data_IF_153860995908
#
_entry.id   IF_153860995908
#
_cell.length_a   1.000
_cell.length_b   1.000
_cell.length_c   1.000
_cell.angle_alpha   90.00
_cell.angle_beta   90.00
_cell.angle_gamma   90.00
#
_symmetry.space_group_name_H-M   'P 1'
#
loop_
_entity.id
_entity.type
_entity.pdbx_description
1 polymer ?
#
# COMPACT_ATOMS: atom_id res chain seq x y z
N UNK A 1 -81.42 47.69 8.09
CA UNK A 1 -80.62 48.43 7.65
C UNK A 1 -79.30 47.55 7.98
N UNK A 2 -78.97 46.84 6.84
CA UNK A 2 -77.55 46.41 6.94
C UNK A 2 -76.10 46.86 6.99
N UNK A 3 -75.40 46.41 7.98
CA UNK A 3 -73.83 46.71 8.00
C UNK A 3 -72.77 45.46 7.75
N UNK A 4 -72.21 45.77 6.09
CA UNK A 4 -71.57 44.92 5.89
C UNK A 4 -70.24 44.67 6.86
N UNK A 5 -69.85 43.10 7.27
CA UNK A 5 -69.06 42.73 7.68
C UNK A 5 -67.24 43.12 7.09
N UNK A 6 -66.17 43.93 7.11
CA UNK A 6 -64.88 43.82 6.94
C UNK A 6 -64.40 43.12 6.83
N UNK A 7 -64.09 42.26 6.13
CA UNK A 7 -62.58 40.73 6.10
C UNK A 7 -61.50 41.49 6.86
N UNK A 8 -61.15 40.95 7.72
CA UNK A 8 -59.74 41.71 7.81
C UNK A 8 -58.82 40.12 7.61
N UNK A 9 -58.06 40.31 6.35
CA UNK A 9 -57.26 39.73 6.06
C UNK A 9 -56.05 39.87 6.77
N UNK A 10 -55.07 38.82 7.98
CA UNK A 10 -54.21 38.78 8.42
C UNK A 10 -53.18 38.38 7.39
N UNK A 11 -51.97 39.43 6.80
CA UNK A 11 -50.91 38.52 6.48
C UNK A 11 -50.08 37.67 7.31
N UNK A 12 -49.92 36.13 7.38
CA UNK A 12 -49.48 35.13 7.62
C UNK A 12 -48.40 35.38 7.46
N UNK A 13 -47.31 35.97 7.63
CA UNK A 13 -45.69 35.81 7.90
C UNK A 13 -45.01 34.50 7.83
N UNK A 14 -44.69 34.06 6.73
CA UNK A 14 -44.47 32.55 6.66
C UNK A 14 -42.48 33.09 6.76
N UNK A 15 -42.31 32.88 8.09
CA UNK A 15 -40.73 33.00 8.11
C UNK A 15 -40.08 31.93 7.58
N UNK A 16 -39.79 31.34 6.55
CA UNK A 16 -38.89 30.17 6.13
C UNK A 16 -37.71 29.90 6.63
N UNK A 17 -37.19 29.40 7.91
CA UNK A 17 -36.01 29.37 8.28
C UNK A 17 -35.21 27.98 7.20
N UNK A 18 -34.65 28.31 6.52
CA UNK A 18 -33.28 28.05 5.85
C UNK A 18 -32.38 27.71 6.91
N UNK A 19 -32.62 26.41 7.25
CA UNK A 19 -31.80 25.75 8.16
C UNK A 19 -31.16 25.03 6.64
N UNK A 20 -29.75 25.41 6.41
CA UNK A 20 -28.39 25.58 6.00
C UNK A 20 -27.47 24.16 6.75
N UNK A 21 -28.56 23.23 6.30
CA UNK A 21 -27.28 21.92 6.63
C UNK A 21 -26.63 22.07 6.30
N UNK A 22 -25.22 22.31 6.76
CA UNK A 22 -24.06 22.50 6.15
C UNK A 22 -24.13 20.49 6.14
N UNK A 23 -24.15 19.98 5.31
CA UNK A 23 -23.66 18.70 4.83
C UNK A 23 -22.05 18.72 5.31
N UNK A 24 -21.67 18.29 6.35
CA UNK A 24 -20.04 18.14 6.95
C UNK A 24 -19.91 16.90 5.80
N UNK A 25 -19.63 17.10 4.58
CA UNK A 25 -19.00 16.56 3.30
C UNK A 25 -18.21 15.97 4.66
N UNK A 26 -17.84 14.94 5.24
CA UNK A 26 -16.51 14.04 5.45
C UNK A 26 -15.79 13.79 3.62
N UNK A 27 -14.76 15.03 3.30
CA UNK A 27 -13.95 14.73 2.21
C UNK A 27 -13.12 13.36 2.23
N UNK A 28 -13.62 12.44 1.91
CA UNK A 28 -12.89 10.94 1.94
C UNK A 28 -11.67 10.93 0.98
N UNK A 29 -10.49 10.89 1.44
CA UNK A 29 -9.52 10.59 0.19
C UNK A 29 -9.46 8.71 -0.13
N UNK A 30 -9.62 8.83 -1.37
CA UNK A 30 -9.50 7.22 -2.06
C UNK A 30 -7.55 7.28 -1.87
N UNK A 31 -7.27 6.18 -1.44
CA UNK A 31 -6.02 6.06 -1.28
C UNK A 31 -5.19 4.61 -2.27
N UNK A 32 -4.93 4.77 -3.47
CA UNK A 32 -4.47 3.42 -3.90
C UNK A 32 -3.19 2.92 -3.27
N UNK A 33 -3.11 2.20 -2.34
CA UNK A 33 -1.51 1.20 -1.73
C UNK A 33 -1.29 0.10 -2.48
N UNK A 34 0.38 0.02 -2.69
CA UNK A 34 0.35 -1.47 -2.81
C UNK A 34 0.71 -2.10 -1.52
N UNK A 35 0.18 -3.53 -1.93
CA UNK A 35 0.15 -4.29 -0.63
C UNK A 35 0.92 -4.84 0.67
N UNK A 36 2.19 -4.43 0.15
CA UNK A 36 3.38 -4.48 1.06
C UNK A 36 3.09 -3.33 1.84
N UNK A 37 2.21 -2.27 1.77
CA UNK A 37 2.20 -1.08 2.68
C UNK A 37 1.48 -0.83 3.21
N UNK A 38 0.08 -1.96 3.01
CA UNK A 38 -1.42 -1.71 3.67
C UNK A 38 -1.60 -1.83 4.90
N UNK A 39 -0.31 -2.54 5.74
CA UNK A 39 -0.47 -3.00 7.36
C UNK A 39 -0.14 -1.29 7.38
N UNK A 40 1.42 -0.42 7.35
CA UNK A 40 1.82 0.46 7.71
C UNK A 40 1.22 1.92 7.63
N UNK A 41 -0.08 2.08 6.27
CA UNK A 41 -0.67 3.24 5.74
C UNK A 41 -1.89 2.77 6.51
N UNK A 42 -2.81 1.56 7.18
CA UNK A 42 -3.72 2.08 8.06
C UNK A 42 -3.27 2.17 8.84
N UNK A 43 -2.43 1.71 10.04
CA UNK A 43 -2.09 2.92 11.29
C UNK A 43 -1.88 4.41 10.58
N UNK A 44 -1.29 4.75 9.68
CA UNK A 44 -1.09 6.53 9.27
C UNK A 44 -2.39 6.83 9.33
N UNK A 45 -3.14 6.08 8.74
CA UNK A 45 -4.49 6.88 7.85
C UNK A 45 -5.21 6.75 9.72
N UNK A 46 -5.56 6.42 10.49
CA UNK A 46 -6.00 6.34 11.76
C UNK A 46 -5.14 7.54 12.51
N UNK A 47 -4.00 7.76 12.26
CA UNK A 47 -3.51 8.59 12.93
C UNK A 47 -3.97 9.94 12.75
N UNK A 48 -3.56 10.04 10.98
CA UNK A 48 -4.01 11.44 9.60
C UNK A 48 -5.51 11.73 10.25
N UNK A 49 -6.37 10.44 10.43
CA UNK A 49 -8.10 10.90 10.54
C UNK A 49 -8.17 11.27 12.15
N UNK A 50 -7.24 10.95 13.28
CA UNK A 50 -7.41 11.64 14.36
C UNK A 50 -6.65 13.28 14.42
N UNK A 51 -6.09 13.46 14.05
CA UNK A 51 -5.44 14.46 13.69
C UNK A 51 -6.33 15.90 12.48
N UNK A 52 -7.13 15.46 11.56
CA UNK A 52 -7.62 15.89 10.86
C UNK A 52 -9.32 15.59 10.82
N UNK A 53 -9.83 16.02 9.90
CA UNK A 53 -11.19 16.03 10.03
C UNK A 53 -11.49 15.19 8.68
N UNK A 54 -10.51 14.50 8.05
CA UNK A 54 -10.76 13.63 6.71
C UNK A 54 -10.30 11.98 7.03
N UNK A 55 -11.58 11.45 6.46
CA UNK A 55 -11.32 10.23 6.21
C UNK A 55 -10.77 9.94 5.05
N UNK A 56 -9.85 8.88 4.96
CA UNK A 56 -8.86 7.48 3.99
C UNK A 56 -9.49 6.53 3.91
N UNK A 57 -10.05 6.26 2.63
CA UNK A 57 -10.34 4.94 2.27
C UNK A 57 -8.83 4.08 1.08
N UNK A 58 -8.84 2.79 1.78
CA UNK A 58 -7.40 2.70 1.22
C UNK A 58 -8.24 1.30 0.31
N UNK A 59 -7.39 1.34 -1.00
CA UNK A 59 -7.60 0.24 -1.74
C UNK A 59 -6.34 -0.57 -2.07
N UNK A 60 -6.27 -1.74 -1.74
CA UNK A 60 -5.41 -2.30 -1.97
C UNK A 60 -4.93 -3.37 -2.97
N UNK A 61 -3.93 -3.58 -3.05
CA UNK A 61 -3.28 -4.30 -4.44
C UNK A 61 -2.16 -4.19 -5.13
N UNK A 62 -1.62 -5.46 -6.13
CA UNK A 62 -0.12 -4.79 -6.34
C UNK A 62 -0.05 -3.53 -7.05
N UNK A 63 1.12 -2.97 -7.57
CA UNK A 63 1.28 -1.96 -7.87
C UNK A 63 0.89 -1.51 -9.33
N UNK A 64 1.11 -2.39 -10.18
CA UNK A 64 0.93 -2.95 -11.48
C UNK A 64 -0.83 -2.61 -11.71
N UNK A 65 -1.48 -3.23 -10.69
CA UNK A 65 -3.36 -3.07 -10.56
C UNK A 65 -3.14 -2.06 -10.56
N UNK A 66 -2.87 -1.30 -9.59
CA UNK A 66 -3.35 0.25 -9.30
C UNK A 66 -2.96 1.37 -10.04
N UNK A 67 -1.75 1.08 -10.84
CA UNK A 67 -1.50 1.88 -11.67
C UNK A 67 -2.57 1.70 -12.91
N UNK A 68 -2.69 0.38 -13.26
CA UNK A 68 -3.78 0.23 -14.52
C UNK A 68 -5.26 0.75 -14.58
N UNK A 69 -5.50 1.05 -12.94
CA UNK A 69 -7.17 1.28 -12.27
C UNK A 69 -6.74 2.70 -12.45
N UNK A 70 -5.51 3.77 -12.10
CA UNK A 70 -4.97 4.94 -12.38
C UNK A 70 -5.09 5.22 -13.82
N UNK A 71 -4.89 4.58 -14.50
CA UNK A 71 -4.84 5.12 -15.93
C UNK A 71 -6.00 5.04 -16.98
N UNK A 72 -7.26 4.15 -16.33
CA UNK A 72 -8.18 3.87 -16.57
C UNK A 72 -9.18 4.98 -16.05
N UNK A 73 -8.79 5.70 -15.27
CA UNK A 73 -9.23 6.72 -14.68
C UNK A 73 -10.07 6.60 -13.36
N UNK A 74 -9.74 5.78 -12.20
CA UNK A 74 -10.21 5.15 -11.08
C UNK A 74 -10.31 6.49 -10.25
N UNK A 75 -10.75 6.89 -9.55
CA UNK A 75 -11.07 8.39 -8.84
C UNK A 75 -10.16 8.44 -7.28
N UNK A 76 -9.06 7.92 -7.71
CA UNK A 76 -8.13 7.96 -6.90
C UNK A 76 -7.43 9.25 -6.35
N UNK A 77 -7.17 9.67 -5.34
CA UNK A 77 -6.31 10.91 -4.71
C UNK A 77 -4.92 11.08 -4.33
N UNK A 78 -4.72 9.85 -4.24
CA UNK A 78 -3.27 9.65 -3.94
C UNK A 78 -2.94 8.06 -4.04
N UNK A 79 -1.64 7.35 -4.60
CA UNK A 79 -1.28 6.43 -4.97
C UNK A 79 0.25 6.04 -4.22
N UNK A 80 0.45 4.91 -3.14
CA UNK A 80 1.45 4.69 -2.71
C UNK A 80 1.91 3.62 -3.37
N UNK A 81 2.85 3.76 -4.42
CA UNK A 81 3.58 2.83 -5.04
C UNK A 81 4.94 1.82 -4.32
N UNK A 82 4.91 0.65 -4.91
CA UNK A 82 6.16 -0.28 -4.15
C UNK A 82 7.18 -0.08 -5.09
N UNK A 83 7.33 0.91 -6.29
CA UNK A 83 8.66 1.50 -6.61
C UNK A 83 8.49 2.63 -7.49
N UNK A 84 9.63 3.24 -7.82
CA UNK A 84 9.48 4.62 -8.31
C UNK A 84 9.65 4.50 -10.26
N UNK A 85 9.08 3.46 -10.85
CA UNK A 85 9.57 3.33 -11.78
C UNK A 85 7.79 3.38 -12.11
N UNK A 86 6.47 3.03 -11.61
CA UNK A 86 5.75 2.95 -11.49
C UNK A 86 5.22 4.38 -11.66
N UNK A 87 5.50 5.24 -10.81
CA UNK A 87 5.27 6.80 -10.43
C UNK A 87 5.72 7.62 -11.19
N UNK A 88 6.97 7.12 -12.41
CA UNK A 88 7.94 7.88 -13.20
C UNK A 88 6.63 7.83 -14.57
N UNK A 89 6.59 6.36 -14.75
CA UNK A 89 5.12 6.36 -15.86
C UNK A 89 4.51 7.35 -15.74
N UNK A 90 3.68 6.85 -14.68
CA UNK A 90 2.51 8.22 -14.23
C UNK A 90 2.79 9.57 -14.82
N UNK A 91 3.47 10.23 -14.47
CA UNK A 91 4.27 11.66 -14.70
C UNK A 91 4.52 11.64 -16.22
N UNK A 92 4.98 10.67 -16.68
CA UNK A 92 5.10 10.77 -18.45
C UNK A 92 3.65 10.97 -18.85
N UNK A 93 2.53 10.45 -18.31
CA UNK A 93 1.30 10.38 -18.73
C UNK A 93 0.53 11.62 -17.95
N UNK A 94 1.18 12.58 -17.46
CA UNK A 94 0.87 13.62 -17.10
C UNK A 94 -0.64 13.76 -15.98
N UNK A 95 -0.08 12.49 -15.43
CA UNK A 95 -1.83 12.15 -14.57
C UNK A 95 -1.90 12.83 -13.08
N UNK A 96 -0.90 12.58 -12.52
CA UNK A 96 -0.41 13.25 -11.48
C UNK A 96 0.02 14.45 -11.18
N UNK A 97 -0.93 15.09 -10.04
CA UNK A 97 0.36 16.42 -9.87
C UNK A 97 1.30 16.80 -9.87
N UNK A 98 1.75 17.97 -10.28
CA UNK A 98 3.03 17.87 -11.10
C UNK A 98 3.78 17.90 -9.64
N UNK A 99 4.81 17.45 -9.73
CA UNK A 99 6.10 17.84 -8.82
C UNK A 99 6.00 17.14 -7.71
N UNK A 100 4.52 16.12 -7.24
CA UNK A 100 3.90 15.70 -6.33
C UNK A 100 4.73 14.24 -5.68
N UNK A 101 5.77 13.92 -6.47
CA UNK A 101 6.26 12.71 -6.51
C UNK A 101 7.08 12.64 -5.30
N UNK A 102 6.95 11.43 -4.22
CA UNK A 102 8.55 11.44 -3.74
C UNK A 102 8.89 10.09 -3.29
N UNK A 103 9.75 9.55 -2.90
CA UNK A 103 10.48 8.85 -2.26
C UNK A 103 9.95 8.26 -0.78
N UNK A 104 9.21 7.42 0.06
CA UNK A 104 8.86 7.55 1.03
C UNK A 104 9.94 6.05 1.47
N UNK A 105 9.95 4.97 1.26
CA UNK A 105 10.69 3.75 1.83
C UNK A 105 11.55 2.80 1.07
N UNK A 106 12.30 2.06 1.26
CA UNK A 106 12.91 1.36 0.76
C UNK A 106 12.49 -0.19 1.57
N UNK A 107 11.85 -0.97 0.69
CA UNK A 107 11.95 -2.46 1.04
C UNK A 107 13.09 -3.33 0.93
N UNK A 108 13.13 -4.23 1.71
CA UNK A 108 13.53 -5.64 1.96
C UNK A 108 12.71 -6.52 1.78
N UNK A 109 13.40 -7.86 1.13
CA UNK A 109 12.73 -8.92 0.97
C UNK A 109 13.79 -9.87 2.13
N UNK A 110 12.66 -10.94 2.18
CA UNK A 110 12.96 -12.21 3.56
C UNK A 110 12.70 -13.52 2.64
N UNK A 111 13.13 -14.17 2.78
CA UNK A 111 12.91 -15.83 2.91
C UNK A 111 12.32 -16.09 3.81
N UNK A 112 10.94 -16.87 3.78
CA UNK A 112 10.09 -17.05 5.09
C UNK A 112 9.51 -18.55 5.04
N UNK A 113 9.91 -19.57 6.25
CA UNK A 113 9.04 -20.64 6.22
C UNK A 113 8.34 -20.29 7.92
N UNK A 114 7.09 -21.27 8.21
CA UNK A 114 6.67 -20.92 8.90
C UNK A 114 7.03 -22.25 9.98
N UNK A 115 8.27 -22.76 9.48
CA UNK A 115 8.58 -24.15 10.37
C UNK A 115 9.40 -23.32 11.25
N UNK A 116 9.73 -23.66 12.35
CA UNK A 116 10.90 -23.62 13.49
C UNK A 116 12.43 -24.41 12.97
N UNK A 117 13.50 -24.05 13.40
CA UNK A 117 14.55 -24.43 13.41
C UNK A 117 14.96 -25.49 12.15
N UNK A 118 14.74 -24.22 10.75
CA UNK A 118 15.28 -24.63 9.40
C UNK A 118 15.83 -23.89 9.16
N UNK A 119 17.42 -24.39 8.53
CA UNK A 119 18.17 -23.30 7.32
C UNK A 119 17.51 -23.35 6.19
N UNK A 120 16.45 -21.93 6.36
CA UNK A 120 15.35 -21.58 5.28
C UNK A 120 16.30 -21.25 3.64
N UNK A 121 17.54 -21.01 3.90
CA UNK A 121 18.84 -20.26 3.11
C UNK A 121 18.64 -21.68 2.23
N UNK A 122 18.93 -22.98 2.90
CA UNK A 122 19.92 -24.39 2.02
C UNK A 122 18.50 -24.72 1.62
N UNK A 123 17.39 -24.76 2.57
CA UNK A 123 16.30 -25.07 1.80
C UNK A 123 15.59 -24.79 0.42
N UNK A 124 15.44 -23.41 0.40
CA UNK A 124 15.25 -22.67 -0.91
C UNK A 124 16.41 -23.02 -2.17
N UNK A 125 17.71 -23.31 -1.50
CA UNK A 125 18.50 -24.02 -2.69
C UNK A 125 18.61 -25.38 -3.22
N UNK A 126 17.94 -26.45 -1.72
CA UNK A 126 18.34 -27.20 -2.30
C UNK A 126 17.40 -27.95 -2.82
N UNK A 127 15.91 -27.71 -2.86
CA UNK A 127 15.21 -28.47 -3.12
C UNK A 127 14.55 -28.05 -4.95
N UNK A 128 14.42 -29.24 -5.51
CA UNK A 128 14.02 -29.72 -6.85
C UNK A 128 12.67 -29.54 -6.87
N UNK A 129 11.75 -29.79 -5.94
CA UNK A 129 10.07 -30.85 -6.16
C UNK A 129 9.91 -29.66 -4.71
N UNK A 130 10.28 -29.10 -4.40
CA UNK A 130 9.34 -28.04 -3.48
C UNK A 130 8.81 -26.75 -4.03
N UNK A 131 7.66 -26.30 -3.79
CA UNK A 131 7.07 -25.11 -3.96
C UNK A 131 7.48 -23.92 -3.29
N UNK A 132 7.78 -22.99 -3.81
CA UNK A 132 7.92 -21.45 -3.50
C UNK A 132 7.13 -20.76 -3.74
N UNK A 133 6.06 -19.87 -2.87
CA UNK A 133 5.36 -18.51 -3.07
C UNK A 133 6.52 -17.56 -3.36
N UNK A 134 6.11 -16.40 -4.20
CA UNK A 134 6.29 -15.27 -4.49
C UNK A 134 5.40 -14.53 -5.15
N UNK A 135 5.43 -13.33 -5.05
CA UNK A 135 4.55 -12.17 -5.78
C UNK A 135 4.90 -12.50 -7.25
N UNK A 136 3.35 -12.30 -7.82
CA UNK A 136 4.09 -12.03 -9.50
C UNK A 136 4.67 -11.41 -10.15
N UNK A 137 6.27 -11.34 -10.70
CA UNK A 137 6.76 -10.77 -11.40
C UNK A 137 6.37 -9.51 -12.18
N UNK A 138 5.24 -10.00 -12.45
CA UNK A 138 4.99 -8.94 -13.78
C UNK A 138 4.27 -8.04 -13.56
N UNK A 139 3.68 -8.17 -11.84
CA UNK A 139 2.66 -7.47 -11.32
C UNK A 139 3.48 -6.18 -10.42
N UNK A 140 4.34 -6.94 -9.29
CA UNK A 140 4.54 -6.48 -8.38
C UNK A 140 6.27 -6.55 -8.44
N UNK A 141 6.80 -5.37 -7.53
CA UNK A 141 8.24 -5.03 -8.07
C UNK A 141 8.70 -6.18 -6.90
N UNK A 142 8.09 -6.59 -6.09
CA UNK A 142 8.29 -6.99 -4.89
C UNK A 142 8.40 -8.77 -5.03
N UNK A 143 7.68 -9.17 -6.39
CA UNK A 143 7.81 -10.18 -7.27
C UNK A 143 9.39 -10.10 -8.53
N UNK A 144 9.37 -8.87 -9.03
CA UNK A 144 10.31 -8.85 -9.71
C UNK A 144 11.99 -9.00 -9.09
N UNK A 145 12.02 -8.24 -7.57
CA UNK A 145 13.25 -8.73 -7.07
C UNK A 145 13.22 -10.50 -6.45
N UNK A 146 12.34 -10.25 -6.22
CA UNK A 146 12.12 -11.96 -5.98
C UNK A 146 12.61 -12.98 -7.14
N UNK A 147 12.25 -12.88 -8.55
CA UNK A 147 12.77 -14.04 -9.27
C UNK A 147 14.45 -12.84 -9.92
N UNK A 148 14.62 -11.65 -9.47
CA UNK A 148 15.75 -11.48 -9.73
C UNK A 148 16.96 -12.03 -8.24
N UNK A 149 16.55 -12.17 -7.03
CA UNK A 149 17.51 -13.09 -6.45
C UNK A 149 17.35 -14.71 -6.67
N UNK A 150 16.46 -15.06 -7.07
CA UNK A 150 16.51 -16.51 -7.49
C UNK A 150 17.13 -16.48 -8.61
N UNK A 151 17.38 -15.93 -9.28
CA UNK A 151 18.26 -15.84 -10.69
C UNK A 151 19.72 -15.70 -10.41
N UNK A 152 20.39 -14.92 -9.18
CA UNK A 152 21.52 -14.17 -8.90
C UNK A 152 22.04 -15.35 -7.52
N UNK A 153 20.87 -16.07 -7.09
CA UNK A 153 21.25 -17.64 -6.37
C UNK A 153 21.31 -18.49 -7.65
N UNK A 154 21.39 -18.75 -9.08
CA UNK A 154 21.32 -19.34 -10.43
C UNK A 154 20.22 -20.61 -9.76
N UNK A 155 19.38 -20.50 -9.13
CA UNK A 155 17.83 -21.25 -9.01
C UNK A 155 16.79 -21.26 -9.59
N UNK A 156 16.29 -19.94 -10.69
CA UNK A 156 15.80 -19.70 -10.92
C UNK A 156 15.23 -20.77 -12.05
N UNK A 157 16.09 -20.92 -13.15
CA UNK A 157 15.96 -22.06 -14.31
C UNK A 157 15.45 -23.59 -13.72
N UNK A 158 15.76 -24.16 -12.16
CA UNK A 158 15.91 -25.07 -11.76
C UNK A 158 14.08 -25.18 -10.82
N UNK A 159 13.80 -23.98 -10.61
CA UNK A 159 13.00 -23.86 -9.69
C UNK A 159 11.40 -23.31 -10.36
N UNK A 160 11.62 -22.44 -11.62
CA UNK A 160 10.75 -21.77 -12.06
C UNK A 160 8.87 -22.58 -12.42
N UNK A 161 9.17 -23.76 -12.39
CA UNK A 161 7.92 -24.84 -12.81
C UNK A 161 7.26 -24.92 -11.17
N UNK A 162 8.03 -24.86 -10.37
CA UNK A 162 7.39 -24.82 -8.64
C UNK A 162 7.21 -23.50 -7.77
N UNK A 163 7.14 -22.78 -8.59
CA UNK A 163 6.84 -21.38 -8.53
C UNK A 163 5.32 -20.95 -8.26
N UNK A 164 4.76 -20.68 -7.06
CA UNK A 164 3.20 -20.46 -6.33
C UNK A 164 3.48 -18.61 -6.79
N UNK A 165 2.63 -18.76 -7.69
CA UNK A 165 2.55 -16.58 -7.73
C UNK A 165 1.59 -16.28 -6.90
N UNK A 166 1.81 -15.85 -6.19
CA UNK A 166 0.63 -14.64 -6.08
C UNK A 166 0.14 -13.22 -6.46
N UNK A 167 -0.89 -13.08 -6.77
CA UNK A 167 -1.13 -11.99 -7.65
C UNK A 167 -0.29 -10.32 -6.90
N UNK A 168 -0.23 -10.49 -5.79
CA UNK A 168 0.30 -9.64 -5.25
C UNK A 168 1.44 -9.99 -4.19
N UNK A 169 2.27 -9.56 -3.16
CA UNK A 169 3.03 -9.70 -1.69
C UNK A 169 2.24 -10.41 -1.27
N UNK A 170 1.04 -9.99 -0.58
CA UNK A 170 -0.15 -10.07 0.12
C UNK A 170 -0.22 -11.75 0.03
N UNK A 171 -0.77 -11.83 -1.26
CA UNK A 171 -1.24 -13.47 -1.22
C UNK A 171 -0.01 -14.48 -1.05
N UNK A 172 0.78 -13.89 -1.89
CA UNK A 172 2.22 -14.85 -1.93
C UNK A 172 2.44 -15.18 -0.33
N UNK A 173 2.48 -14.25 0.97
CA UNK A 173 2.52 -14.34 2.44
C UNK A 173 1.61 -15.34 2.79
N UNK A 174 0.32 -15.18 1.99
CA UNK A 174 -1.08 -15.87 2.65
C UNK A 174 -1.18 -17.69 2.14
N UNK A 175 -0.17 -17.87 1.03
CA UNK A 175 -0.02 -19.20 0.72
C UNK A 175 0.84 -19.45 1.59
N UNK A 176 2.06 -19.45 2.18
CA UNK A 176 3.00 -19.93 3.28
C UNK A 176 2.11 -19.91 4.72
N UNK A 177 1.09 -18.65 5.29
CA UNK A 177 0.56 -18.72 6.63
C UNK A 177 -0.32 -19.99 6.53
N UNK A 178 -1.21 -20.32 5.40
CA UNK A 178 -2.29 -21.13 5.65
C UNK A 178 -1.90 -22.35 5.09
N UNK A 179 0.07 -22.98 4.90
CA UNK A 179 0.05 -23.96 5.16
C UNK A 179 0.14 -24.64 3.47
N UNK A 180 -0.56 -24.06 2.53
CA UNK A 180 -0.46 -24.32 1.39
C UNK A 180 1.21 -24.11 0.03
N UNK A 181 2.03 -23.52 1.14
CA UNK A 181 3.44 -23.64 0.41
C UNK A 181 4.53 -23.54 1.94
N UNK A 182 5.68 -24.21 1.93
CA UNK A 182 6.25 -24.39 3.13
C UNK A 182 7.24 -22.96 3.04
N UNK A 183 7.60 -22.51 1.86
CA UNK A 183 8.96 -21.58 1.77
C UNK A 183 8.18 -20.30 0.95
N UNK A 184 8.72 -19.51 1.36
CA UNK A 184 8.44 -18.33 -0.02
C UNK A 184 9.13 -17.07 0.33
N UNK A 185 9.24 -16.15 -0.46
CA UNK A 185 9.84 -15.15 -0.49
C UNK A 185 8.97 -13.65 0.09
N UNK A 186 9.03 -12.95 0.97
CA UNK A 186 7.62 -11.83 1.52
C UNK A 186 8.68 -10.69 1.90
N UNK A 187 7.70 -9.56 1.66
CA UNK A 187 8.57 -8.32 2.79
C UNK A 187 9.03 -8.39 3.88
N UNK A 188 10.01 -7.11 4.37
CA UNK A 188 10.40 -7.99 5.75
C UNK A 188 9.37 -6.97 6.37
N UNK A 189 8.37 -6.18 5.68
CA UNK A 189 7.13 -5.51 6.50
C UNK A 189 5.95 -6.39 7.18
N UNK A 190 6.34 -7.46 6.46
CA UNK A 190 4.99 -8.64 6.82
C UNK A 190 5.85 -9.84 7.82
N UNK A 191 7.23 -9.80 7.82
CA UNK A 191 7.86 -10.81 9.04
C UNK A 191 7.61 -9.55 10.01
N UNK A 192 7.44 -8.17 9.87
CA UNK A 192 7.54 -7.89 11.10
C UNK A 192 6.24 -6.98 11.98
N UNK A 193 5.02 -8.39 11.13
CA UNK A 193 3.55 -8.34 11.39
C UNK A 193 3.77 -9.60 12.86
N UNK A 194 4.77 -10.67 12.72
CA UNK A 194 4.62 -12.13 13.17
C UNK A 194 5.19 -11.47 14.36
N UNK A 195 4.49 -11.98 15.58
CA UNK A 195 4.01 -11.66 17.45
C UNK A 195 5.44 -12.64 17.34
N UNK A 196 5.65 -13.87 16.78
CA UNK A 196 6.30 -15.00 17.61
C UNK A 196 7.59 -15.01 16.49
N UNK A 197 8.59 -13.78 16.26
CA UNK A 197 8.82 -14.69 15.05
C UNK A 197 10.11 -15.53 15.30
N UNK A 198 10.61 -16.13 16.50
CA UNK A 198 11.73 -17.04 17.06
C UNK A 198 10.73 -18.20 16.59
N UNK A 199 9.42 -18.43 16.43
CA UNK A 199 8.71 -20.17 16.16
C UNK A 199 8.68 -20.07 14.83
N UNK A 200 9.64 -19.10 14.01
CA UNK A 200 9.63 -19.47 12.12
C UNK A 200 11.39 -19.32 12.31
N UNK A 201 11.40 -19.71 10.78
CA UNK A 201 12.62 -20.01 10.34
C UNK A 201 12.46 -18.84 8.86
N UNK A 202 13.29 -17.69 9.07
CA UNK A 202 13.66 -16.83 7.87
C UNK A 202 15.55 -16.51 7.56
N UNK A 203 15.20 -15.66 6.57
CA UNK A 203 16.52 -15.35 5.75
C UNK A 203 16.60 -14.31 5.29
N UNK A 204 17.66 -13.08 5.78
CA UNK A 204 17.21 -11.92 4.98
C UNK A 204 18.41 -12.00 4.35
N UNK A 205 17.89 -11.80 2.67
CA UNK A 205 18.96 -11.32 1.73
C UNK A 205 19.72 -10.55 1.19
N UNK A 206 21.14 -10.84 1.57
CA UNK A 206 21.73 -9.54 0.74
C UNK A 206 21.39 -8.68 -0.27
N UNK A 207 21.30 -7.56 -0.17
CA UNK A 207 21.13 -6.00 -0.59
C UNK A 207 21.46 -6.74 -2.43
N UNK A 208 22.72 -6.74 -2.28
CA UNK A 208 23.37 -7.14 -4.14
C UNK A 208 23.09 -8.02 -4.59
N UNK A 209 21.66 -9.34 -4.05
CA UNK A 209 21.23 -10.07 -4.78
C UNK A 209 20.01 -9.53 -5.32
N UNK A 210 19.74 -8.81 -5.39
CA UNK A 210 18.24 -8.10 -6.19
C UNK A 210 18.25 -6.37 -5.73
N UNK A 211 17.91 -6.19 -7.24
CA UNK A 211 17.44 -4.46 -7.20
C UNK A 211 17.00 -3.93 -6.12
N UNK A 212 17.28 -3.10 -5.69
CA UNK A 212 16.67 -2.22 -4.56
C UNK A 212 15.44 -1.18 -4.70
N UNK A 213 13.96 -1.86 -3.51
CA UNK A 213 12.65 -1.71 -3.92
C UNK A 213 13.01 -0.33 -3.20
N UNK A 214 12.70 0.42 -4.10
CA UNK A 214 12.49 2.08 -3.77
C UNK A 214 10.78 2.14 -4.16
N UNK A 215 10.39 2.58 -2.97
CA UNK A 215 9.04 2.93 -3.16
C UNK A 215 8.66 4.29 -2.81
N UNK A 216 7.82 4.60 -3.69
CA UNK A 216 7.44 6.51 -4.01
C UNK A 216 6.01 6.32 -4.18
N UNK A 217 5.58 7.72 -3.63
CA UNK A 217 4.51 8.20 -3.58
C UNK A 217 3.87 9.03 -4.13
N UNK A 218 2.58 9.76 -4.67
CA UNK A 218 2.24 10.68 -5.57
C UNK A 218 0.60 10.94 -5.54
N UNK A 219 0.52 12.47 -5.52
CA UNK A 219 -1.18 12.90 -5.72
C UNK A 219 -1.50 12.72 -6.94
N UNK A 220 -2.60 12.42 -6.91
CA UNK A 220 -3.62 12.10 -8.00
C UNK A 220 -4.09 13.32 -7.93
N UNK A 221 -4.65 13.99 -7.17
CA UNK A 221 -5.65 14.87 -7.07
C UNK A 221 -5.03 15.95 -6.55
N UNK A 222 -5.13 17.69 -6.91
CA UNK A 222 -4.80 18.64 -6.39
C UNK A 222 -5.51 19.09 -5.09
N UNK A 223 -5.96 18.76 -4.09
CA UNK A 223 -6.76 18.94 -3.05
C UNK A 223 -6.28 19.29 -1.88
N UNK A 224 -6.65 20.00 -0.76
CA UNK A 224 -6.22 20.16 0.71
C UNK A 224 -5.69 18.68 1.45
N UNK A 225 -6.91 17.87 0.89
CA UNK A 225 -6.35 16.37 2.21
C UNK A 225 -5.36 15.59 1.15
N UNK A 226 -5.37 15.95 0.19
CA UNK A 226 -4.14 15.50 -0.56
C UNK A 226 -2.74 15.70 0.14
N UNK A 227 -2.58 17.16 0.07
CA UNK A 227 -1.44 17.71 0.16
C UNK A 227 -1.13 17.54 1.85
N UNK A 228 -2.40 17.89 3.06
CA UNK A 228 -1.59 17.21 4.13
C UNK A 228 -1.29 15.61 4.60
N UNK A 229 -1.90 14.98 3.32
CA UNK A 229 -1.67 13.70 3.63
C UNK A 229 -0.37 13.64 3.02
N UNK A 230 0.37 14.06 1.92
CA UNK A 230 1.77 13.92 1.64
C UNK A 230 2.98 15.14 2.71
N UNK A 231 2.45 15.81 3.84
CA UNK A 231 3.08 16.34 4.60
C UNK A 231 3.10 15.11 5.61
N UNK A 232 2.00 15.07 5.90
CA UNK A 232 2.60 13.72 7.11
C UNK A 232 2.97 13.09 6.83
N UNK A 233 3.87 12.35 5.10
CA UNK A 233 4.49 11.25 5.21
C UNK A 233 5.67 11.98 5.76
N UNK A 234 6.29 13.31 5.83
CA UNK A 234 7.40 13.90 6.27
C UNK A 234 7.70 14.13 7.72
N UNK A 235 6.42 13.68 8.96
CA UNK A 235 6.24 13.69 9.97
C UNK A 235 7.03 12.48 10.69
N UNK A 236 8.07 12.50 11.78
CA UNK A 236 8.11 11.50 12.56
C UNK A 236 8.28 10.68 12.90
N UNK A 237 6.47 10.71 13.37
CA UNK A 237 5.55 9.40 13.72
C UNK A 237 5.42 8.58 12.12
N UNK A 238 5.24 8.70 11.13
CA UNK A 238 5.34 8.36 9.83
C UNK A 238 6.76 7.56 9.80
N UNK A 239 7.95 8.42 9.64
CA UNK A 239 9.16 8.05 9.41
C UNK A 239 9.74 6.79 10.91
N UNK A 240 9.01 6.61 11.59
CA UNK A 240 9.46 5.97 12.88
C UNK A 240 8.54 4.46 12.33
N UNK A 241 6.98 5.13 12.20
CA UNK A 241 6.39 3.82 11.65
C UNK A 241 7.41 2.99 10.75
N UNK A 242 7.38 3.65 9.30
CA UNK A 242 8.20 3.03 8.25
C UNK A 242 9.22 1.62 8.74
N UNK A 243 10.17 2.49 9.77
CA UNK A 243 11.41 1.74 10.32
C UNK A 243 11.09 0.50 11.19
N UNK A 244 10.36 0.87 12.30
CA UNK A 244 9.16 -0.65 13.22
C UNK A 244 8.41 -1.30 11.81
N UNK A 245 8.34 -1.16 10.72
CA UNK A 245 8.25 -1.94 9.68
C UNK A 245 9.05 -2.51 9.33
N UNK A 246 10.05 -2.25 9.43
CA UNK A 246 11.20 -2.63 8.62
C UNK A 246 11.67 -2.31 7.06
N UNK A 247 11.56 -1.05 7.12
CA UNK A 247 11.65 -0.45 5.50
C UNK A 247 13.00 0.50 6.12
N UNK A 248 13.56 0.82 5.29
CA UNK A 248 14.61 1.92 4.92
C UNK A 248 14.27 3.07 4.70
N UNK A 249 14.69 3.89 5.41
CA UNK A 249 14.10 5.56 4.73
C UNK A 249 15.04 6.05 3.78
N UNK A 250 14.48 6.88 2.60
CA UNK A 250 15.11 7.38 1.18
C UNK A 250 16.59 7.45 1.47
N UNK A 251 17.31 8.06 2.52
CA UNK A 251 18.01 8.55 2.81
C UNK A 251 19.47 7.74 3.88
N UNK A 252 19.08 6.44 3.96
CA UNK A 252 19.49 5.31 4.53
C UNK A 252 20.13 4.82 3.11
N UNK A 253 21.46 4.90 3.24
CA UNK A 253 22.87 4.12 2.27
C UNK A 253 23.04 3.04 3.03
#
# INVERSE_FOLDING_TARGET
MNIPMKNIIFPTLILSLLTFTALCRSDSLLVAVSSNFHTPMKLISEEFEKRTNYKIILSSGSTKKQFTQIVNGAPFNFFIAADTETIERLEKLKLPVRNSSFQYARGQLVVFSPREDIDVKQLLMASRDQKIAIANPSLSPYGKASKELLKNLKIWNSQKNNIVSGINIEQAYQFIKTGNVEIGIIAKSQLMRIKNQSEHSYWIPPQNLYSPINQSAVLLTDNEPSMLLQEFFHTNFVLNLIQEFGYGLPNDE
#
